data_IF_714483871270
#
_entry.id   IF_714483871270
#
_cell.length_a   1.000
_cell.length_b   1.000
_cell.length_c   1.000
_cell.angle_alpha   90.00
_cell.angle_beta   90.00
_cell.angle_gamma   90.00
#
_symmetry.space_group_name_H-M   'P 1'
#
loop_
_entity.id
_entity.type
_entity.pdbx_description
1 polymer ?
#
# COMPACT_ATOMS: atom_id res chain seq x y z
N UNK A 1 6.04 -25.33 -11.61
CA UNK A 1 7.64 -24.59 -11.58
C UNK A 1 7.83 -23.49 -11.46
N UNK A 2 8.59 -22.85 -10.51
CA UNK A 2 8.94 -21.40 -10.13
C UNK A 2 9.48 -20.33 -11.20
N UNK A 3 9.16 -19.91 -11.65
CA UNK A 3 10.32 -19.38 -12.81
C UNK A 3 11.15 -18.02 -11.61
N UNK A 4 12.31 -18.31 -11.70
CA UNK A 4 13.60 -17.63 -11.40
C UNK A 4 13.66 -16.46 -12.13
N UNK A 5 13.96 -15.12 -12.17
CA UNK A 5 14.66 -13.92 -12.73
C UNK A 5 16.18 -13.99 -11.79
N UNK A 6 16.68 -13.36 -12.73
CA UNK A 6 18.05 -12.61 -12.77
C UNK A 6 17.86 -11.65 -11.78
N UNK A 7 18.92 -10.87 -11.11
CA UNK A 7 18.75 -9.23 -10.55
C UNK A 7 18.51 -8.78 -11.38
N UNK A 8 19.37 -8.38 -12.07
CA UNK A 8 19.04 -7.11 -13.50
C UNK A 8 17.81 -7.22 -13.88
N UNK A 9 17.19 -8.34 -14.15
CA UNK A 9 15.73 -8.23 -14.61
C UNK A 9 14.64 -8.47 -13.43
N UNK A 10 14.66 -8.80 -12.15
CA UNK A 10 13.92 -8.34 -11.23
C UNK A 10 13.19 -6.85 -11.34
N UNK A 11 12.55 -6.76 -11.21
CA UNK A 11 11.67 -5.25 -11.28
C UNK A 11 12.21 -5.13 -9.98
N UNK A 12 12.62 -3.53 -9.58
CA UNK A 12 13.10 -2.85 -8.50
C UNK A 12 11.43 -2.38 -7.64
N UNK A 13 11.57 -2.85 -6.42
CA UNK A 13 10.11 -2.45 -5.03
C UNK A 13 10.61 -1.10 -4.42
N UNK A 14 9.46 -0.72 -3.95
CA UNK A 14 9.55 -0.20 -2.62
C UNK A 14 8.33 -0.21 -1.81
N UNK A 15 8.58 -0.07 -0.61
CA UNK A 15 7.34 -0.15 0.26
C UNK A 15 6.88 1.20 0.73
N UNK A 16 5.76 1.26 0.78
CA UNK A 16 4.84 2.22 1.14
C UNK A 16 3.93 1.78 2.54
N UNK A 17 4.38 2.18 3.41
CA UNK A 17 3.55 1.83 4.70
C UNK A 17 2.83 2.92 5.45
N UNK A 18 1.79 2.73 5.46
CA UNK A 18 0.61 3.61 6.05
C UNK A 18 -0.32 3.20 6.78
N UNK A 19 -0.83 4.08 7.84
CA UNK A 19 -1.39 3.85 9.04
C UNK A 19 -2.97 4.42 8.74
N UNK A 20 -4.21 3.52 8.92
CA UNK A 20 -5.12 4.69 8.65
C UNK A 20 -6.07 4.82 9.85
N UNK A 21 -6.01 5.75 9.88
CA UNK A 21 -6.93 6.57 10.95
C UNK A 21 -8.72 6.93 10.66
N UNK A 22 -9.32 6.04 12.06
CA UNK A 22 -10.52 5.75 11.85
C UNK A 22 -11.03 5.66 13.23
N UNK A 23 -12.32 6.08 13.43
CA UNK A 23 -12.87 5.95 14.72
C UNK A 23 -12.61 4.40 15.38
N UNK A 24 -13.28 3.80 14.24
CA UNK A 24 -12.89 2.25 15.13
C UNK A 24 -11.77 1.88 13.87
N UNK A 25 -12.16 0.11 14.80
CA UNK A 25 -11.19 -0.40 13.59
C UNK A 25 -11.67 -0.71 12.15
N UNK A 26 -10.70 -0.93 10.93
CA UNK A 26 -11.51 -1.38 10.02
C UNK A 26 -10.98 -2.76 9.56
N UNK A 27 -11.68 -4.01 9.09
CA UNK A 27 -11.45 -4.82 8.62
C UNK A 27 -10.55 -4.75 7.41
N UNK A 28 -9.44 -6.06 7.26
CA UNK A 28 -8.44 -6.01 6.27
C UNK A 28 -8.68 -5.77 4.62
N UNK A 29 -10.24 -6.29 4.23
CA UNK A 29 -10.91 -6.25 3.35
C UNK A 29 -11.54 -5.30 2.72
N UNK A 30 -12.15 -4.94 3.41
CA UNK A 30 -12.52 -2.94 3.45
C UNK A 30 -11.20 -2.30 3.00
N UNK A 31 -10.62 -2.47 4.15
CA UNK A 31 -9.14 -1.55 4.06
C UNK A 31 -8.87 -1.59 2.68
N UNK A 32 -8.70 -3.26 2.27
CA UNK A 32 -7.69 -3.66 1.02
C UNK A 32 -8.92 -3.33 -0.78
N UNK A 33 -9.58 -3.16 -0.55
CA UNK A 33 -10.58 -2.66 -1.64
C UNK A 33 -10.91 -1.27 -2.22
N UNK A 34 -11.05 -0.28 -0.51
CA UNK A 34 -11.23 0.90 -0.51
C UNK A 34 -9.86 1.52 -1.08
N UNK A 35 -8.54 1.21 -0.96
CA UNK A 35 -7.11 1.10 -1.14
C UNK A 35 -6.86 0.26 -3.11
N UNK A 36 -7.18 -0.52 -3.19
CA UNK A 36 -7.60 -0.96 -4.55
C UNK A 36 -8.48 0.10 -5.51
N UNK A 37 -9.62 0.51 -5.40
CA UNK A 37 -10.81 1.13 -4.89
C UNK A 37 -9.79 3.45 -5.93
N UNK A 38 -8.99 3.52 -4.61
CA UNK A 38 -8.57 4.65 -4.75
C UNK A 38 -7.25 4.77 -5.62
N UNK A 39 -6.41 3.06 -6.11
CA UNK A 39 -5.41 3.38 -6.88
C UNK A 39 -6.58 3.07 -8.58
N UNK A 40 -7.57 2.25 -8.68
CA UNK A 40 -8.07 2.61 -9.85
C UNK A 40 -8.18 4.03 -10.23
N UNK A 41 -8.80 4.60 -9.17
CA UNK A 41 -9.51 6.06 -9.58
C UNK A 41 -8.41 7.02 -9.89
N UNK A 42 -7.59 6.72 -8.91
CA UNK A 42 -6.34 8.24 -9.60
C UNK A 42 -5.06 7.42 -10.42
N UNK A 43 -5.01 6.25 -10.60
CA UNK A 43 -3.86 5.77 -11.59
C UNK A 43 -4.77 5.23 -13.07
N UNK A 44 -5.50 4.66 -13.02
CA UNK A 44 -6.37 4.04 -13.75
C UNK A 44 -5.98 2.59 -13.86
N UNK A 45 -6.43 1.68 -14.82
CA UNK A 45 -6.02 0.36 -14.84
C UNK A 45 -4.48 0.11 -15.82
N UNK A 46 -4.46 1.05 -16.49
CA UNK A 46 -2.73 1.41 -16.91
C UNK A 46 -1.62 1.63 -16.01
N UNK A 47 -2.28 2.45 -15.28
CA UNK A 47 -1.36 3.07 -14.45
C UNK A 47 -0.97 2.22 -13.10
N UNK A 48 -2.37 1.64 -12.93
CA UNK A 48 -1.99 0.16 -11.44
C UNK A 48 -1.24 -0.58 -12.28
N UNK A 49 -1.13 -1.03 -13.68
CA UNK A 49 -0.12 -2.30 -14.21
C UNK A 49 1.08 -1.56 -14.32
N UNK A 50 1.14 -1.00 -14.42
CA UNK A 50 2.57 -0.31 -14.67
C UNK A 50 2.87 -0.17 -13.52
N UNK A 51 2.66 0.49 -12.55
CA UNK A 51 3.09 0.70 -10.87
C UNK A 51 3.37 -0.60 -10.05
N UNK A 52 2.96 -1.97 -10.59
CA UNK A 52 3.03 -3.34 -10.26
C UNK A 52 2.83 -3.22 -8.25
N UNK A 53 1.39 -2.75 -8.50
CA UNK A 53 0.85 -2.74 -7.06
C UNK A 53 0.76 -4.06 -6.06
N UNK A 54 1.13 -4.13 -5.43
CA UNK A 54 0.72 -5.61 -4.17
C UNK A 54 0.41 -4.78 -2.77
N UNK A 55 -0.79 -4.96 -2.58
CA UNK A 55 -1.39 -5.11 -0.59
C UNK A 55 -0.55 -6.52 -0.27
N UNK A 56 -0.43 -6.01 0.92
CA UNK A 56 0.48 -7.49 1.86
C UNK A 56 -0.47 -7.54 2.85
N UNK A 57 -1.70 -8.74 3.01
CA UNK A 57 -2.41 -8.96 4.32
C UNK A 57 -1.96 -9.53 5.38
N UNK A 58 -0.44 -10.56 5.25
CA UNK A 58 0.25 -10.61 6.20
C UNK A 58 0.97 -9.61 6.70
N UNK A 59 1.77 -8.52 6.40
CA UNK A 59 1.87 -7.44 7.02
C UNK A 59 0.73 -6.30 7.43
N UNK A 60 -0.49 -6.66 7.73
CA UNK A 60 -1.66 -5.69 8.36
C UNK A 60 -1.22 -6.14 9.73
N UNK A 61 -1.61 -4.99 10.53
CA UNK A 61 -1.61 -5.24 12.07
C UNK A 61 -2.83 -4.31 12.30
N UNK A 62 -3.82 -4.90 12.87
CA UNK A 62 -5.45 -4.78 12.95
C UNK A 62 -5.14 -3.82 14.10
N UNK A 63 -4.60 -3.74 15.12
CA UNK A 63 -4.33 -3.17 16.63
C UNK A 63 -3.99 -1.76 15.67
N UNK A 64 -2.37 -1.75 15.10
CA UNK A 64 -2.52 -0.39 15.10
C UNK A 64 -2.78 0.39 13.47
N UNK A 65 -3.68 -0.22 13.03
CA UNK A 65 -4.04 -0.28 11.23
C UNK A 65 -3.31 0.37 10.58
N UNK A 66 -2.33 -0.78 10.69
CA UNK A 66 -0.87 -0.35 9.74
C UNK A 66 -0.79 -1.76 8.68
N UNK A 67 -0.80 -1.01 7.63
CA UNK A 67 -0.46 -1.45 6.20
C UNK A 67 0.79 -1.55 5.41
N UNK A 68 1.15 -1.95 4.62
CA UNK A 68 2.17 -2.42 3.47
C UNK A 68 1.46 -2.25 2.14
N UNK A 69 1.72 -1.16 1.44
CA UNK A 69 2.21 -1.56 -0.33
C UNK A 69 2.93 -1.57 -0.78
N UNK A 70 3.52 -2.26 -1.90
CA UNK A 70 4.56 -2.25 -3.04
C UNK A 70 4.28 -1.49 -4.04
N UNK A 71 5.29 -0.98 -4.78
CA UNK A 71 5.46 -0.32 -6.07
C UNK A 71 6.50 -0.15 -6.24
N UNK A 72 6.54 -0.30 -7.94
CA UNK A 72 7.88 0.61 -8.30
C UNK A 72 8.22 1.59 -8.23
N UNK A 73 9.55 2.08 -7.98
CA UNK A 73 10.00 3.35 -7.39
C UNK A 73 9.24 4.01 -7.94
N UNK A 74 9.48 4.50 -9.28
CA UNK A 74 8.45 5.96 -9.72
C UNK A 74 7.34 6.13 -9.84
N UNK A 75 6.63 4.87 -8.88
CA UNK A 75 5.34 5.52 -8.43
C UNK A 75 5.06 5.52 -6.63
N UNK A 76 6.00 5.88 -6.47
CA UNK A 76 5.72 5.91 -4.53
C UNK A 76 5.13 6.86 -4.66
N UNK A 77 5.29 8.22 -5.12
CA UNK A 77 4.35 9.15 -5.19
C UNK A 77 3.10 9.45 -5.68
N UNK A 78 2.90 8.63 -6.89
CA UNK A 78 1.66 8.54 -7.15
C UNK A 78 0.51 7.07 -6.02
N UNK A 79 1.11 6.74 -5.17
CA UNK A 79 0.64 5.81 -4.25
C UNK A 79 0.10 6.38 -3.19
N UNK A 80 1.33 7.24 -2.70
CA UNK A 80 0.99 8.28 -1.85
C UNK A 80 -0.21 9.26 -2.10
N UNK A 81 -0.51 9.82 -2.97
CA UNK A 81 -1.38 10.49 -3.21
C UNK A 81 -3.00 9.63 -3.70
N UNK A 82 -2.91 8.41 -4.50
CA UNK A 82 -4.30 7.93 -4.31
C UNK A 82 -4.48 7.35 -2.92
N UNK A 83 -3.24 7.26 -1.90
CA UNK A 83 -3.87 6.96 -0.62
C UNK A 83 -4.12 8.32 0.22
N UNK A 84 -4.07 9.54 -0.22
CA UNK A 84 -4.62 10.42 0.73
C UNK A 84 -6.36 11.02 0.04
N UNK A 85 -6.28 10.69 -1.04
CA UNK A 85 -7.85 10.78 -1.82
C UNK A 85 -8.55 9.87 -1.49
N UNK A 86 -8.27 8.61 -0.44
CA UNK A 86 -9.18 7.99 0.48
C UNK A 86 -9.73 8.31 1.26
N UNK A 87 -11.27 8.97 1.76
CA UNK A 87 -11.55 9.73 2.74
C UNK A 87 -12.78 8.96 3.33
N UNK A 88 -13.15 7.82 2.42
CA UNK A 88 -14.25 7.25 3.34
C UNK A 88 -14.19 6.00 3.09
N UNK A 89 -14.43 5.16 3.79
CA UNK A 89 -15.08 3.29 3.30
C UNK A 89 -15.84 2.89 4.50
N UNK A 90 -17.01 2.48 3.81
CA UNK A 90 -18.39 2.51 4.25
C UNK A 90 -19.08 3.60 4.99
N UNK A 91 -19.15 3.72 6.15
CA UNK A 91 -20.35 4.90 7.01
C UNK A 91 -18.53 5.29 7.46
N UNK A 92 -17.93 5.26 7.71
CA UNK A 92 -16.51 5.64 8.19
C UNK A 92 -15.67 6.29 7.80
N UNK A 93 -14.94 8.22 8.06
CA UNK A 93 -14.38 8.89 8.11
C UNK A 93 -12.83 8.66 8.03
N UNK A 94 -11.96 7.97 6.72
CA UNK A 94 -10.62 8.07 7.25
C UNK A 94 -9.46 8.51 6.93
N UNK A 95 -8.69 8.71 7.31
CA UNK A 95 -7.66 9.18 7.27
C UNK A 95 -6.32 8.43 6.96
N UNK A 96 -5.69 8.35 5.58
CA UNK A 96 -4.37 7.38 5.54
C UNK A 96 -2.96 7.93 5.67
N UNK A 97 -2.49 7.38 6.61
CA UNK A 97 -1.25 8.59 6.75
C UNK A 97 0.16 7.47 6.78
N UNK A 98 0.85 7.60 5.12
CA UNK A 98 2.26 7.28 5.03
C UNK A 98 3.38 7.56 6.28
N UNK A 99 3.65 6.71 7.23
CA UNK A 99 4.38 6.66 7.75
C UNK A 99 5.97 6.22 7.29
N UNK A 100 6.47 5.51 6.52
CA UNK A 100 7.78 5.83 5.68
C UNK A 100 7.67 5.13 4.17
N UNK A 101 8.27 5.18 3.46
CA UNK A 101 9.28 4.52 2.13
C UNK A 101 10.51 3.60 2.49
N UNK A 102 10.90 2.50 2.04
CA UNK A 102 11.49 1.86 2.17
C UNK A 102 11.79 0.70 1.00
N UNK A 103 12.99 0.58 0.60
CA UNK A 103 13.22 -0.47 -0.78
C UNK A 103 13.40 -1.82 0.37
N UNK A 104 13.30 -1.75 0.99
CA UNK A 104 12.87 -3.77 2.03
C UNK A 104 11.99 -3.41 3.31
N UNK A 105 11.54 -4.63 2.99
CA UNK A 105 10.38 -4.88 4.54
C UNK A 105 11.16 -5.30 6.20
N UNK A 106 12.58 -5.49 5.91
CA UNK A 106 13.14 -5.56 7.48
C UNK A 106 13.33 -3.57 7.85
N UNK A 107 13.77 -3.23 6.62
CA UNK A 107 13.45 -2.32 7.34
C UNK A 107 12.75 -1.20 7.15
N UNK A 108 11.72 -1.04 6.49
CA UNK A 108 10.13 -0.54 6.96
C UNK A 108 9.98 -1.39 8.25
N UNK A 109 9.75 -2.27 8.45
CA UNK A 109 9.44 -2.89 10.05
C UNK A 109 10.50 -2.15 11.10
N UNK A 110 11.22 -1.33 11.40
CA UNK A 110 12.04 -1.29 11.96
C UNK A 110 11.45 0.17 12.90
N UNK A 111 10.59 0.43 12.48
CA UNK A 111 9.89 2.03 12.90
C UNK A 111 8.44 1.92 13.39
N UNK A 112 7.98 1.07 13.09
CA UNK A 112 6.66 0.53 13.59
C UNK A 112 6.52 -0.60 14.89
N UNK A 113 7.60 -0.03 15.57
CA UNK A 113 7.81 -0.33 17.26
C UNK A 113 5.96 -0.40 17.92
#
# INVERSE_FOLDING_TARGET
MKMKKPPSMRRKKHYVVFRLLSDEPVDFYEVKNAVWNGFFNWLGEEGVSKAYIKIFKNLWNPKTQTGFVSCVPKYVNSVKLALSLVHQIGDQRVIFQVIRVSGTIKSAKKIIK
#
